data_IF_246164061962
#
_entry.id   IF_246164061962
#
_cell.length_a   1.000
_cell.length_b   1.000
_cell.length_c   1.000
_cell.angle_alpha   90.00
_cell.angle_beta   90.00
_cell.angle_gamma   90.00
#
_symmetry.space_group_name_H-M   'P 1'
#
loop_
_entity.id
_entity.type
_entity.pdbx_description
1 polymer ?
#
# COMPACT_ATOMS: atom_id res chain seq x y z
N UNK A 1 -9.08 27.42 -3.22
CA UNK A 1 -7.95 26.28 -3.06
C UNK A 1 -7.37 27.44 -4.10
N UNK A 2 -6.02 27.73 -4.01
CA UNK A 2 -4.69 28.45 -4.86
C UNK A 2 -4.99 27.15 -6.17
N UNK A 3 -4.59 28.18 -7.39
CA UNK A 3 -4.64 27.91 -8.26
C UNK A 3 -4.25 26.31 -9.05
N UNK A 4 -2.81 25.84 -8.09
CA UNK A 4 -2.64 24.41 -8.16
C UNK A 4 -2.89 23.09 -7.07
N UNK A 5 -3.26 23.93 -5.88
CA UNK A 5 -3.30 23.20 -4.39
C UNK A 5 -4.26 21.53 -4.74
N UNK A 6 -4.86 21.41 -5.32
CA UNK A 6 -5.94 20.44 -5.49
C UNK A 6 -5.01 19.52 -6.42
N UNK A 7 -4.23 19.46 -7.49
CA UNK A 7 -3.57 18.48 -7.79
C UNK A 7 -2.36 18.05 -7.76
N UNK A 8 -1.92 19.27 -7.32
CA UNK A 8 -0.58 18.82 -5.85
C UNK A 8 -1.03 18.01 -5.02
N UNK A 9 -2.15 17.78 -4.66
CA UNK A 9 -2.58 17.15 -3.79
C UNK A 9 -2.41 15.51 -4.20
N UNK A 10 -3.08 15.39 -5.60
CA UNK A 10 -3.58 14.42 -5.81
C UNK A 10 -2.45 13.96 -6.34
N UNK A 11 -1.28 14.57 -6.64
CA UNK A 11 -0.26 13.99 -7.12
C UNK A 11 0.61 13.27 -6.14
N UNK A 12 0.29 13.62 -4.83
CA UNK A 12 0.92 13.19 -3.43
C UNK A 12 0.24 11.99 -3.28
N UNK A 13 -0.89 11.84 -3.69
CA UNK A 13 -2.11 10.85 -2.98
C UNK A 13 -1.55 9.56 -4.04
N UNK A 14 -0.97 9.80 -5.43
CA UNK A 14 -1.20 8.78 -6.89
C UNK A 14 0.55 8.56 -6.36
N UNK A 15 1.51 9.11 -5.22
CA UNK A 15 2.57 8.37 -5.37
C UNK A 15 2.57 7.80 -3.93
N UNK A 16 1.73 7.90 -3.39
CA UNK A 16 1.57 6.66 -1.70
C UNK A 16 0.75 5.87 -2.47
N UNK A 17 -0.08 5.78 -2.81
CA UNK A 17 -0.76 4.51 -3.87
C UNK A 17 0.11 3.54 -4.85
N UNK A 18 1.08 4.06 -5.03
CA UNK A 18 2.17 3.34 -6.21
C UNK A 18 3.40 3.09 -5.12
N UNK A 19 3.68 3.77 -3.60
CA UNK A 19 4.30 2.84 -2.89
C UNK A 19 3.75 1.75 -1.95
N UNK A 20 2.58 2.03 -1.93
CA UNK A 20 1.61 0.52 -1.41
C UNK A 20 1.68 -0.43 -2.41
N UNK A 21 1.74 -0.25 -3.62
CA UNK A 21 1.58 -1.13 -4.36
C UNK A 21 3.23 -2.12 -4.60
N UNK A 22 3.89 -1.05 -4.37
CA UNK A 22 5.45 -1.97 -4.35
C UNK A 22 5.24 -2.66 -3.20
N UNK A 23 5.27 -2.36 -1.93
CA UNK A 23 5.08 -2.62 -0.59
C UNK A 23 4.54 -4.37 -0.99
N UNK A 24 3.36 -3.87 -1.40
CA UNK A 24 2.45 -5.30 -1.87
C UNK A 24 2.89 -6.50 -2.28
N UNK A 25 3.89 -6.20 -3.79
CA UNK A 25 4.85 -6.36 -4.38
C UNK A 25 5.96 -7.55 -3.33
N UNK A 26 6.20 -7.14 -2.90
CA UNK A 26 7.28 -7.29 -1.88
C UNK A 26 7.22 -8.17 -0.99
N UNK A 27 5.77 -7.84 -0.36
CA UNK A 27 5.17 -9.13 0.81
C UNK A 27 5.02 -10.32 0.05
N UNK A 28 4.01 -10.18 -1.37
CA UNK A 28 4.32 -11.53 -2.14
C UNK A 28 5.52 -12.20 -2.44
N UNK A 29 6.23 -11.46 -3.08
CA UNK A 29 7.53 -12.32 -2.95
C UNK A 29 8.54 -12.74 -1.75
N UNK A 30 8.58 -12.00 -0.45
CA UNK A 30 8.56 -12.92 0.20
C UNK A 30 8.03 -14.01 1.03
N UNK A 31 6.54 -14.14 0.96
CA UNK A 31 5.20 -15.09 0.98
C UNK A 31 6.01 -16.59 -0.50
N UNK A 32 6.51 -16.05 -1.27
CA UNK A 32 7.13 -17.28 -2.15
C UNK A 32 8.73 -17.89 -2.02
N UNK A 33 9.06 -16.35 -0.64
CA UNK A 33 10.61 -17.10 -0.28
C UNK A 33 10.39 -18.05 1.26
N UNK A 34 9.31 -17.85 2.06
CA UNK A 34 9.31 -18.41 3.10
C UNK A 34 8.72 -19.87 2.56
N UNK A 35 7.36 -19.27 1.78
CA UNK A 35 6.65 -20.51 1.89
C UNK A 35 5.76 -21.57 2.84
N UNK A 36 6.04 -22.81 3.04
CA UNK A 36 5.66 -23.54 4.04
C UNK A 36 6.59 -23.52 5.33
N UNK A 37 7.99 -23.19 4.89
CA UNK A 37 9.03 -23.32 5.90
C UNK A 37 8.71 -22.47 7.10
N UNK A 38 8.25 -21.61 7.36
CA UNK A 38 8.49 -20.89 8.07
C UNK A 38 6.59 -20.33 8.79
N UNK A 39 5.86 -20.83 9.05
CA UNK A 39 4.22 -20.60 9.35
C UNK A 39 4.15 -19.33 10.04
N UNK A 40 4.74 -19.08 11.12
CA UNK A 40 5.10 -17.77 11.90
C UNK A 40 5.52 -16.53 11.34
N UNK A 41 6.07 -16.70 10.16
CA UNK A 41 6.80 -15.48 9.58
C UNK A 41 5.57 -15.04 7.99
N UNK A 42 5.21 -16.37 7.40
CA UNK A 42 4.49 -16.16 6.37
C UNK A 42 3.40 -15.08 7.38
N UNK A 43 2.68 -15.80 8.33
CA UNK A 43 1.57 -14.99 9.09
C UNK A 43 1.39 -13.51 9.28
N UNK A 44 3.11 -13.03 9.54
CA UNK A 44 3.02 -11.86 9.80
C UNK A 44 3.50 -11.26 8.73
N UNK A 45 4.05 -11.30 7.31
CA UNK A 45 3.61 -11.03 5.60
C UNK A 45 2.29 -10.60 5.38
N UNK A 46 1.71 -11.84 5.79
CA UNK A 46 0.20 -11.76 5.34
C UNK A 46 -0.67 -10.72 6.22
N UNK A 47 -0.26 -10.43 7.14
CA UNK A 47 -0.70 -9.43 8.14
C UNK A 47 -0.08 -7.77 7.61
N UNK A 48 0.59 -8.07 7.55
CA UNK A 48 1.36 -6.70 7.08
C UNK A 48 1.03 -6.67 5.28
N UNK A 49 0.92 -7.55 4.53
CA UNK A 49 0.20 -7.53 3.27
C UNK A 49 -1.03 -6.79 3.82
N UNK A 50 -1.99 -7.26 4.66
CA UNK A 50 -3.47 -6.77 4.53
C UNK A 50 -3.14 -5.14 5.63
N UNK A 51 -2.48 -5.16 6.40
CA UNK A 51 -2.62 -3.63 7.02
C UNK A 51 -2.37 -2.90 5.87
N UNK A 52 -1.37 -2.92 4.91
CA UNK A 52 -1.04 -2.00 3.91
C UNK A 52 -2.28 -1.89 2.78
N UNK A 53 -3.04 -2.78 2.36
CA UNK A 53 -4.21 -2.86 1.61
C UNK A 53 -5.27 -2.10 2.21
N UNK A 54 -5.41 -1.87 3.80
CA UNK A 54 -5.89 -1.00 4.43
C UNK A 54 -5.92 0.66 4.40
N UNK A 55 -4.44 0.48 4.77
CA UNK A 55 -4.02 1.74 4.42
C UNK A 55 -3.81 2.81 2.83
N UNK A 56 -3.61 1.72 1.91
CA UNK A 56 -4.15 2.07 0.42
C UNK A 56 -5.48 2.87 -0.10
N UNK A 57 -6.59 1.71 0.80
CA UNK A 57 -7.60 2.35 0.39
C UNK A 57 -8.04 3.69 1.32
N UNK A 58 -7.59 3.87 2.41
CA UNK A 58 -7.76 5.11 2.66
C UNK A 58 -7.24 6.12 2.14
N UNK A 59 -6.37 6.15 1.33
CA UNK A 59 -5.63 6.84 0.48
C UNK A 59 -6.37 6.64 -0.85
N UNK A 60 -6.79 5.91 -1.24
CA UNK A 60 -7.89 6.20 -2.15
C UNK A 60 -9.08 6.56 -2.18
N UNK A 61 -9.70 6.73 -0.66
CA UNK A 61 -10.52 7.11 -0.29
C UNK A 61 -10.45 8.98 -0.60
N UNK A 62 -9.07 9.40 0.23
CA UNK A 62 -9.24 10.61 0.50
C UNK A 62 -9.05 11.23 -1.08
N UNK A 63 -8.00 10.60 -1.93
CA UNK A 63 -8.00 10.88 -3.16
C UNK A 63 -8.67 11.33 -4.20
N UNK A 64 -10.45 10.34 -3.75
CA UNK A 64 -11.52 10.23 -4.66
C UNK A 64 -12.59 11.57 -4.12
N UNK A 65 -12.34 11.85 -2.67
CA UNK A 65 -12.46 13.00 -2.08
C UNK A 65 -12.38 14.66 -2.96
N UNK A 66 -10.98 14.57 -2.94
CA UNK A 66 -9.87 15.80 -3.41
C UNK A 66 -10.82 16.15 -4.84
#
# INVERSE_FOLDING_TARGET
MASNTRGRIKERFEGIHRNFDWVMEHCRQCDKLIADKNPSMTKAVEALAKGTKTLDELARDIYHKI
#
